data_IF_996058981568
#
_entry.id   IF_996058981568
#
_cell.length_a   1.000
_cell.length_b   1.000
_cell.length_c   1.000
_cell.angle_alpha   90.00
_cell.angle_beta   90.00
_cell.angle_gamma   90.00
#
_symmetry.space_group_name_H-M   'P 1'
#
loop_
_entity.id
_entity.type
_entity.pdbx_description
1 polymer ?
#
# COMPACT_ATOMS: atom_id res chain seq x y z
N UNK A 1 -29.60 -1.52 9.97
CA UNK A 1 -28.96 -1.96 11.14
C UNK A 1 -27.46 -2.85 10.56
N UNK A 2 -26.23 -2.13 9.94
CA UNK A 2 -25.51 -3.11 9.60
C UNK A 2 -24.70 -2.94 10.70
N UNK A 3 -24.43 -4.52 11.30
CA UNK A 3 -23.76 -4.82 11.96
C UNK A 3 -22.53 -5.50 11.44
N UNK A 4 -21.18 -4.62 11.87
CA UNK A 4 -19.93 -4.72 11.63
C UNK A 4 -19.25 -5.58 11.92
N UNK A 5 -19.25 -6.81 12.36
CA UNK A 5 -19.06 -8.02 12.81
C UNK A 5 -17.38 -8.25 12.09
N UNK A 6 -16.33 -7.98 13.04
CA UNK A 6 -14.99 -7.32 12.80
C UNK A 6 -14.54 -9.33 12.18
N UNK A 7 -14.24 -9.42 10.84
CA UNK A 7 -13.39 -10.32 10.32
C UNK A 7 -13.15 -11.40 11.49
N UNK A 8 -11.95 -10.68 12.30
CA UNK A 8 -11.21 -11.19 13.12
C UNK A 8 -11.63 -11.87 14.72
N UNK A 9 -12.98 -11.44 14.99
CA UNK A 9 -14.09 -12.04 15.94
C UNK A 9 -14.53 -13.34 15.66
N UNK A 10 -14.28 -13.50 14.03
CA UNK A 10 -15.29 -14.74 13.46
C UNK A 10 -14.51 -15.45 12.87
N UNK A 11 -13.40 -15.72 13.18
CA UNK A 11 -12.19 -16.70 12.45
C UNK A 11 -11.35 -17.40 13.40
N UNK A 12 -11.49 -18.65 13.61
CA UNK A 12 -10.60 -19.38 14.49
C UNK A 12 -9.31 -19.44 14.52
N UNK A 13 -8.47 -19.91 14.79
CA UNK A 13 -7.37 -20.41 15.17
C UNK A 13 -6.85 -21.04 13.83
N UNK A 14 -5.81 -20.81 12.90
CA UNK A 14 -5.80 -22.20 11.60
C UNK A 14 -6.74 -21.57 10.82
N UNK A 15 -7.48 -20.75 11.02
CA UNK A 15 -9.45 -20.37 9.89
C UNK A 15 -8.93 -19.13 9.07
N UNK A 16 -9.22 -18.95 7.90
CA UNK A 16 -9.58 -17.67 7.33
C UNK A 16 -10.49 -17.71 6.66
N UNK A 17 -11.08 -16.35 6.77
CA UNK A 17 -12.01 -15.97 5.49
C UNK A 17 -12.08 -15.70 4.02
N UNK A 18 -12.82 -16.58 3.09
CA UNK A 18 -12.39 -16.48 2.36
C UNK A 18 -13.70 -16.17 1.52
N UNK A 19 -13.63 -15.25 0.65
CA UNK A 19 -14.74 -14.65 -0.30
C UNK A 19 -14.84 -15.07 -1.80
N UNK A 20 -15.59 -15.38 -2.64
CA UNK A 20 -16.27 -15.50 -3.77
C UNK A 20 -15.48 -14.06 -4.28
N UNK A 21 -14.48 -13.73 -5.76
CA UNK A 21 -14.57 -12.95 -5.85
C UNK A 21 -15.42 -11.95 -7.44
N UNK A 22 -16.40 -12.75 -7.45
CA UNK A 22 -17.61 -12.15 -8.53
C UNK A 22 -19.22 -12.74 -7.70
N UNK A 23 -19.10 -12.76 -6.92
CA UNK A 23 -20.32 -12.17 -5.47
C UNK A 23 -20.15 -12.18 -4.62
N UNK A 24 -20.78 -11.63 -3.25
CA UNK A 24 -20.89 -11.59 -2.00
C UNK A 24 -20.91 -13.09 -1.43
N UNK A 25 -20.89 -14.12 -1.34
CA UNK A 25 -20.56 -15.27 -0.66
C UNK A 25 -19.13 -15.40 -0.18
N UNK A 26 -19.26 -15.94 0.71
CA UNK A 26 -17.70 -16.23 1.95
C UNK A 26 -18.12 -17.50 3.04
N UNK A 27 -16.84 -17.71 2.82
CA UNK A 27 -16.75 -19.38 3.67
C UNK A 27 -15.48 -18.98 4.41
N UNK A 28 -15.47 -19.93 6.31
CA UNK A 28 -14.63 -19.76 6.81
C UNK A 28 -13.76 -20.76 6.08
N UNK A 29 -12.66 -21.45 5.95
CA UNK A 29 -11.62 -22.40 5.13
C UNK A 29 -10.45 -22.59 5.63
N UNK A 30 -9.60 -23.24 6.27
CA UNK A 30 -8.94 -23.57 6.89
C UNK A 30 -7.25 -23.36 6.09
N UNK A 31 -6.58 -22.24 6.49
CA UNK A 31 -5.13 -21.79 5.74
C UNK A 31 -4.55 -22.65 5.50
N UNK A 32 -4.78 -23.66 5.13
CA UNK A 32 -4.25 -25.07 4.56
C UNK A 32 -4.86 -25.33 3.12
N UNK A 33 -6.07 -25.00 3.46
CA UNK A 33 -6.79 -25.18 2.14
C UNK A 33 -5.97 -24.14 0.52
N UNK A 34 -6.41 -25.53 -0.21
CA UNK A 34 -5.71 -24.95 -1.31
C UNK A 34 -6.48 -23.60 -1.98
N UNK A 35 -5.65 -22.95 -3.09
CA UNK A 35 -5.71 -21.25 -3.30
C UNK A 35 -6.97 -21.19 -4.72
N UNK A 36 -8.00 -22.32 -4.78
CA UNK A 36 -8.57 -22.74 -5.64
C UNK A 36 -10.12 -22.69 -4.55
N UNK A 37 -11.01 -21.63 -4.69
CA UNK A 37 -11.83 -21.15 -4.17
C UNK A 37 -13.38 -21.97 -4.93
N UNK A 38 -14.15 -23.04 -4.73
CA UNK A 38 -15.49 -23.08 -5.26
C UNK A 38 -16.79 -22.32 -4.90
N UNK A 39 -17.27 -21.54 -5.08
CA UNK A 39 -18.38 -20.76 -5.08
C UNK A 39 -19.37 -21.79 -4.67
N UNK A 40 -19.92 -22.33 -3.23
CA UNK A 40 -21.45 -22.63 -3.83
C UNK A 40 -23.04 -22.08 -3.24
N UNK A 41 -22.31 -20.50 -3.69
CA UNK A 41 -24.19 -19.81 -4.26
C UNK A 41 -24.74 -20.67 -5.37
N UNK A 42 -25.69 -20.54 -5.54
CA UNK A 42 -26.61 -21.36 -6.51
C UNK A 42 -26.35 -20.14 -7.91
N UNK A 43 -26.86 -19.13 -7.87
CA UNK A 43 -26.47 -18.41 -8.79
C UNK A 43 -24.82 -18.23 -9.51
N UNK A 44 -24.11 -18.17 -9.08
CA UNK A 44 -22.76 -18.16 -9.15
C UNK A 44 -21.56 -19.54 -9.87
N UNK A 45 -21.55 -20.65 -8.72
CA UNK A 45 -20.73 -21.57 -8.85
C UNK A 45 -19.89 -21.64 -9.52
N UNK A 46 -19.01 -20.43 -9.80
CA UNK A 46 -17.66 -20.10 -10.03
C UNK A 46 -16.33 -20.65 -9.41
N UNK A 47 -15.55 -21.09 -10.28
CA UNK A 47 -14.10 -22.12 -9.36
C UNK A 47 -13.15 -20.95 -9.50
N UNK A 48 -12.44 -20.02 -8.70
CA UNK A 48 -12.06 -18.82 -9.00
C UNK A 48 -10.53 -18.94 -8.12
N UNK A 49 -9.12 -18.80 -8.65
CA UNK A 49 -7.91 -18.67 -7.67
C UNK A 49 -8.15 -17.40 -6.94
N UNK A 50 -7.94 -17.42 -5.75
CA UNK A 50 -8.02 -16.16 -4.76
C UNK A 50 -6.30 -14.85 -4.87
N UNK A 51 -6.06 -15.64 -5.31
CA UNK A 51 -4.08 -14.84 -5.98
C UNK A 51 -4.41 -14.41 -6.63
N UNK A 52 -5.33 -14.62 -8.15
CA UNK A 52 -5.34 -13.43 -8.94
C UNK A 52 -7.01 -13.29 -9.61
N UNK A 53 -7.63 -13.99 -8.65
CA UNK A 53 -9.02 -13.67 -8.84
C UNK A 53 -9.52 -13.83 -10.12
N UNK A 54 -9.19 -14.81 -10.67
CA UNK A 54 -9.88 -15.67 -12.30
C UNK A 54 -10.48 -16.12 -11.94
N UNK A 55 -11.27 -16.97 -13.19
CA UNK A 55 -11.82 -17.89 -12.56
C UNK A 55 -11.19 -19.00 -13.18
N UNK A 56 -11.43 -20.54 -12.80
CA UNK A 56 -10.52 -21.44 -12.84
C UNK A 56 -11.62 -22.43 -13.63
N UNK A 57 -10.44 -23.67 -14.49
CA UNK A 57 -11.59 -24.19 -14.76
C UNK A 57 -12.18 -25.65 -14.02
N UNK A 58 -13.80 -25.49 -13.84
CA UNK A 58 -14.03 -26.90 -13.28
C UNK A 58 -14.02 -27.81 -13.99
N UNK A 59 -13.76 -28.97 -13.30
CA UNK A 59 -13.87 -30.46 -13.91
C UNK A 59 -15.12 -30.98 -13.61
N UNK A 60 -15.96 -31.59 -14.60
CA UNK A 60 -17.62 -31.92 -13.95
C UNK A 60 -17.39 -33.55 -13.87
N UNK A 61 -15.78 -33.99 -14.47
CA UNK A 61 -15.62 -35.46 -14.57
C UNK A 61 -13.97 -35.41 -14.57
N UNK A 62 -13.86 -36.64 -14.41
CA UNK A 62 -12.37 -37.38 -14.27
C UNK A 62 -11.52 -36.85 -15.73
N UNK A 63 -12.36 -36.36 -16.58
CA UNK A 63 -11.88 -35.91 -17.94
C UNK A 63 -11.35 -33.95 -18.31
N UNK A 64 -10.01 -33.65 -18.15
CA UNK A 64 -10.08 -32.89 -18.43
C UNK A 64 -10.15 -32.31 -20.13
N UNK A 65 -10.08 -31.10 -20.64
CA UNK A 65 -9.73 -31.07 -22.09
C UNK A 65 -8.14 -30.53 -21.69
N UNK A 66 -7.34 -30.54 -22.81
CA UNK A 66 -6.33 -30.26 -23.14
C UNK A 66 -6.00 -28.82 -22.26
N UNK A 67 -7.01 -27.55 -22.91
CA UNK A 67 -6.57 -26.67 -22.86
C UNK A 67 -7.38 -26.02 -21.28
N UNK A 68 -8.24 -27.00 -20.44
CA UNK A 68 -8.78 -26.73 -19.07
C UNK A 68 -7.71 -27.13 -18.47
N UNK A 69 -6.53 -28.47 -18.45
CA UNK A 69 -5.22 -28.54 -17.98
C UNK A 69 -4.41 -27.32 -18.10
N UNK A 70 -4.15 -26.74 -19.42
CA UNK A 70 -3.10 -25.65 -19.52
C UNK A 70 -3.70 -24.51 -18.80
N UNK A 71 -4.66 -24.24 -18.92
CA UNK A 71 -5.50 -23.06 -17.78
C UNK A 71 -5.17 -23.47 -16.24
N UNK A 72 -5.60 -24.66 -15.75
CA UNK A 72 -5.11 -24.59 -14.76
C UNK A 72 -3.62 -24.88 -13.78
N UNK A 73 -3.12 -25.06 -15.26
CA UNK A 73 -1.59 -25.22 -14.57
C UNK A 73 -1.12 -23.94 -14.11
N UNK A 74 -1.78 -22.12 -15.30
CA UNK A 74 -1.25 -21.47 -14.93
C UNK A 74 -1.53 -20.77 -12.93
N UNK A 75 -2.61 -21.21 -13.03
CA UNK A 75 -3.13 -21.03 -11.23
C UNK A 75 -2.29 -22.03 -10.09
N UNK A 76 -1.48 -23.06 -10.43
CA UNK A 76 -0.08 -23.51 -9.72
C UNK A 76 0.63 -22.68 -9.37
N UNK A 77 1.10 -21.80 -10.69
CA UNK A 77 2.27 -20.72 -10.82
C UNK A 77 1.61 -19.56 -9.82
N UNK A 78 0.14 -19.04 -9.54
CA UNK A 78 -0.52 -18.16 -8.69
C UNK A 78 0.13 -18.64 -7.43
N UNK A 79 0.05 -19.58 -7.02
CA UNK A 79 0.70 -20.25 -5.48
C UNK A 79 1.72 -20.24 -5.54
N UNK A 80 2.89 -20.73 -6.38
CA UNK A 80 4.44 -20.46 -6.01
C UNK A 80 4.58 -18.91 -6.03
N UNK A 81 3.87 -18.02 -6.85
CA UNK A 81 4.36 -16.97 -6.60
C UNK A 81 3.36 -15.68 -5.39
N UNK A 82 2.42 -16.70 -4.86
CA UNK A 82 1.58 -15.80 -3.85
C UNK A 82 2.11 -15.56 -2.99
N UNK A 83 3.08 -15.33 -1.97
CA UNK A 83 4.18 -14.30 -1.37
C UNK A 83 4.20 -13.42 -2.32
N UNK A 84 5.36 -13.63 -3.16
CA UNK A 84 5.93 -12.23 -3.86
C UNK A 84 4.45 -11.76 -4.29
N UNK A 85 3.88 -11.86 -4.91
CA UNK A 85 2.26 -11.03 -5.39
C UNK A 85 1.89 -9.89 -4.38
N UNK A 86 1.73 -10.90 -3.06
CA UNK A 86 1.09 -10.71 -1.77
C UNK A 86 2.03 -8.91 -1.37
N UNK A 87 3.19 -9.11 -1.07
CA UNK A 87 4.58 -8.44 -0.80
C UNK A 87 4.05 -7.22 -2.10
N UNK A 88 4.21 -7.54 -3.37
CA UNK A 88 4.13 -6.25 -4.14
C UNK A 88 3.04 -5.71 -4.05
N UNK A 89 1.71 -6.16 -3.38
CA UNK A 89 0.23 -5.39 -3.78
C UNK A 89 0.48 -4.72 -2.21
N UNK A 90 0.90 -5.64 -1.69
CA UNK A 90 1.29 -4.32 0.19
C UNK A 90 1.94 -3.59 -0.14
N UNK A 91 2.59 -3.30 -1.37
CA UNK A 91 3.79 -2.54 -1.25
C UNK A 91 3.23 -1.35 -2.23
N UNK A 92 2.45 -1.35 -2.95
CA UNK A 92 1.30 -0.67 -4.21
C UNK A 92 0.48 -0.15 -3.10
N UNK A 93 -0.18 -0.49 -2.79
CA UNK A 93 -0.92 -0.33 -1.63
C UNK A 93 -1.16 0.74 -0.42
N UNK A 94 -0.13 0.47 0.34
CA UNK A 94 0.92 1.08 1.67
C UNK A 94 1.56 2.20 1.05
N UNK A 95 1.74 2.52 -0.18
CA UNK A 95 2.55 3.45 -0.85
C UNK A 95 1.82 4.99 -1.23
N UNK A 96 -0.01 4.44 -1.42
CA UNK A 96 -0.81 5.15 -1.21
C UNK A 96 -1.94 5.41 -0.13
N UNK A 97 -1.90 4.78 1.13
CA UNK A 97 -2.03 4.75 1.81
C UNK A 97 -0.76 4.64 3.35
N UNK A 98 -1.25 5.78 4.49
CA UNK A 98 -0.63 5.32 5.85
C UNK A 98 -1.43 5.25 6.35
N UNK A 99 -1.01 3.94 7.43
CA UNK A 99 -1.62 3.86 8.51
C UNK A 99 -1.72 3.87 9.82
N UNK A 100 -2.95 3.98 10.61
CA UNK A 100 -3.22 4.92 11.86
C UNK A 100 -2.38 3.84 12.67
N UNK A 101 -1.09 4.53 13.40
CA UNK A 101 -0.28 4.06 14.66
C UNK A 101 -0.09 3.51 15.43
N UNK A 102 -2.11 3.36 15.85
CA UNK A 102 -2.51 2.99 16.74
C UNK A 102 -3.31 1.37 16.61
N UNK A 103 -4.32 1.88 15.47
CA UNK A 103 -5.06 0.36 15.11
C UNK A 103 -5.00 -0.06 13.67
N UNK A 104 -3.81 0.49 12.68
CA UNK A 104 -3.63 0.07 11.51
C UNK A 104 -4.39 0.15 10.28
N UNK A 105 -5.91 1.01 11.00
CA UNK A 105 -6.64 1.20 9.53
C UNK A 105 -5.98 2.59 8.97
N UNK A 106 -5.81 2.10 7.59
CA UNK A 106 -5.40 2.49 6.14
C UNK A 106 -6.40 3.70 5.72
N UNK A 107 -5.92 5.22 5.54
CA UNK A 107 -6.69 5.75 4.50
C UNK A 107 -6.29 6.52 2.93
N UNK A 108 -6.31 6.88 2.75
CA UNK A 108 -5.65 7.72 1.99
C UNK A 108 -5.96 9.09 2.04
N UNK A 109 -4.80 10.38 1.85
CA UNK A 109 -5.20 11.84 2.22
C UNK A 109 -6.22 12.57 1.29
N UNK A 110 -6.57 13.58 1.26
CA UNK A 110 -7.25 14.02 0.07
C UNK A 110 -7.16 15.07 0.21
N UNK A 111 -6.98 15.96 1.12
CA UNK A 111 -6.77 17.36 1.35
C UNK A 111 -4.94 17.81 1.55
N UNK A 112 -4.04 18.48 1.29
CA UNK A 112 -3.03 19.08 1.45
C UNK A 112 -2.30 19.24 2.88
N UNK A 113 -3.31 19.30 4.12
CA UNK A 113 -2.94 19.22 5.54
C UNK A 113 -2.22 18.11 6.11
N UNK A 114 -0.81 17.67 6.89
CA UNK A 114 -0.51 16.62 7.12
C UNK A 114 -1.52 15.77 8.01
N UNK A 115 -2.07 16.29 8.90
CA UNK A 115 -2.76 15.85 10.01
C UNK A 115 -3.60 14.78 9.53
N UNK A 116 -4.34 13.76 10.41
CA UNK A 116 -5.20 12.97 10.29
C UNK A 116 -5.85 12.66 11.85
N UNK A 117 -7.04 12.25 11.75
CA UNK A 117 -7.77 11.52 12.65
C UNK A 117 -8.26 10.48 12.33
N UNK A 118 -8.06 9.73 13.88
CA UNK A 118 -8.79 8.14 13.10
C UNK A 118 -10.64 8.09 13.64
N UNK A 119 -11.04 7.37 12.61
CA UNK A 119 -12.37 7.20 12.69
C UNK A 119 -12.57 6.07 13.77
N UNK A 120 -11.93 5.33 13.71
CA UNK A 120 -12.36 4.14 14.97
C UNK A 120 -11.38 4.13 16.03
N UNK A 121 -10.55 4.80 16.31
CA UNK A 121 -9.54 5.12 17.61
C UNK A 121 -9.05 6.79 18.09
N UNK A 122 -9.78 7.47 17.25
CA UNK A 122 -9.63 8.68 17.40
C UNK A 122 -8.13 8.84 17.92
N UNK A 123 -7.01 8.20 17.25
CA UNK A 123 -5.58 8.86 17.11
C UNK A 123 -5.29 9.92 16.39
N UNK A 124 -4.61 10.70 16.95
CA UNK A 124 -4.14 12.07 15.62
C UNK A 124 -3.02 11.75 15.33
N UNK A 125 -2.67 11.74 14.09
CA UNK A 125 -1.17 11.16 13.48
C UNK A 125 -0.50 12.31 12.20
N UNK A 126 0.82 12.27 11.79
CA UNK A 126 0.89 12.75 10.86
C UNK A 126 1.22 12.22 9.73
N UNK A 127 0.32 11.91 8.73
CA UNK A 127 -0.09 11.55 7.09
C UNK A 127 2.17 11.15 7.24
N UNK A 128 2.44 12.18 6.81
CA UNK A 128 3.38 12.61 6.47
C UNK A 128 4.83 11.53 6.66
N UNK A 129 5.04 11.25 8.11
CA UNK A 129 5.90 10.66 8.69
C UNK A 129 4.99 9.16 9.51
N UNK A 130 3.95 9.15 9.71
CA UNK A 130 2.89 7.98 9.94
C UNK A 130 2.98 8.10 11.79
N UNK A 131 3.74 8.78 11.94
CA UNK A 131 3.91 8.88 13.91
C UNK A 131 2.69 9.74 14.28
N UNK A 132 2.09 9.19 15.40
CA UNK A 132 1.12 9.62 16.26
C UNK A 132 2.10 10.61 17.18
N UNK A 133 1.14 11.58 18.13
CA UNK A 133 1.86 12.56 19.03
C UNK A 133 2.57 12.23 19.82
N UNK A 134 2.67 11.01 20.26
CA UNK A 134 3.26 10.19 21.37
C UNK A 134 4.85 10.00 20.81
N UNK A 135 5.00 9.99 19.58
CA UNK A 135 6.04 9.61 18.71
C UNK A 135 6.86 10.25 18.02
N UNK A 136 6.07 11.64 17.61
CA UNK A 136 6.73 12.53 16.71
C UNK A 136 7.43 13.06 17.65
N UNK A 137 8.62 13.89 17.07
CA UNK A 137 9.24 15.33 17.42
C UNK A 137 8.71 16.34 17.65
N UNK A 138 8.54 17.05 19.02
CA UNK A 138 7.76 18.13 19.97
C UNK A 138 8.44 19.22 20.21
N UNK A 139 7.92 20.60 19.72
CA UNK A 139 8.69 21.26 20.37
C UNK A 139 8.28 21.23 22.47
N UNK A 140 9.58 22.18 22.74
CA UNK A 140 9.81 21.63 24.05
C UNK A 140 8.62 22.33 24.63
N UNK A 141 8.62 23.96 24.06
CA UNK A 141 7.88 24.89 24.61
C UNK A 141 6.27 24.55 24.62
N UNK A 142 5.69 23.55 23.67
CA UNK A 142 4.52 23.67 23.19
C UNK A 142 3.35 23.25 23.89
N UNK A 143 2.42 22.96 23.20
CA UNK A 143 1.29 22.37 23.93
C UNK A 143 1.59 20.68 23.96
N UNK A 144 2.14 20.11 23.72
CA UNK A 144 2.12 18.82 23.27
C UNK A 144 1.09 18.65 22.80
N UNK A 145 0.67 19.17 21.41
CA UNK A 145 -0.12 19.62 20.64
C UNK A 145 0.66 18.08 19.12
N UNK A 146 -0.28 17.59 18.02
CA UNK A 146 0.35 17.31 16.94
C UNK A 146 1.12 18.44 16.07
N UNK A 147 -0.09 19.45 15.98
CA UNK A 147 1.04 20.81 15.94
C UNK A 147 2.15 21.31 15.98
N UNK A 148 2.54 20.98 17.18
CA UNK A 148 4.20 20.98 17.79
C UNK A 148 5.40 20.48 17.01
N UNK A 149 4.46 19.24 16.55
CA UNK A 149 5.61 18.75 15.39
C UNK A 149 5.70 19.66 13.71
N UNK A 150 5.15 20.61 13.87
CA UNK A 150 5.46 21.35 12.57
C UNK A 150 6.28 22.40 12.79
N UNK A 151 6.32 23.12 14.04
CA UNK A 151 7.06 24.00 14.33
C UNK A 151 8.75 24.09 13.69
N UNK A 152 9.18 24.99 13.38
CA UNK A 152 10.75 25.00 13.05
C UNK A 152 11.04 23.69 11.80
N UNK A 153 9.74 23.22 11.13
CA UNK A 153 10.08 21.66 10.07
C UNK A 153 10.98 21.99 9.45
N UNK A 154 11.12 23.56 8.41
CA UNK A 154 11.95 23.92 7.36
C UNK A 154 13.55 23.41 7.89
N UNK A 155 14.04 24.30 9.42
CA UNK A 155 15.02 23.77 9.82
C UNK A 155 15.21 23.05 10.47
N UNK A 156 14.82 21.87 11.23
CA UNK A 156 14.51 20.51 11.45
C UNK A 156 14.39 19.32 11.10
N UNK A 157 15.22 18.70 11.00
CA UNK A 157 14.98 17.28 9.83
C UNK A 157 13.86 16.17 10.24
N UNK A 158 13.54 16.29 12.08
CA UNK A 158 12.83 15.12 12.41
C UNK A 158 11.45 15.77 12.21
N UNK A 159 10.70 17.54 11.74
CA UNK A 159 9.90 17.51 11.62
C UNK A 159 9.23 17.68 10.31
N UNK A 160 7.59 17.59 10.42
CA UNK A 160 7.04 17.56 9.29
C UNK A 160 6.78 18.79 9.08
N UNK A 161 6.26 18.92 7.57
CA UNK A 161 5.58 20.40 6.93
C UNK A 161 3.98 20.27 7.74
N UNK A 162 3.38 21.35 7.66
CA UNK A 162 2.18 21.31 8.45
C UNK A 162 0.90 21.14 6.88
N UNK A 163 1.59 21.87 5.78
CA UNK A 163 1.18 21.51 4.17
C UNK A 163 1.84 21.02 3.70
N UNK A 164 1.47 19.97 2.70
CA UNK A 164 2.63 19.75 1.51
C UNK A 164 3.14 20.64 0.66
N UNK A 165 2.38 21.86 0.76
CA UNK A 165 2.51 22.91 -0.46
C UNK A 165 3.95 23.63 0.35
N UNK A 166 4.12 23.85 1.41
CA UNK A 166 4.94 24.62 2.16
C UNK A 166 6.48 23.92 2.03
N UNK A 167 6.44 22.21 1.12
CA UNK A 167 7.82 21.82 0.97
C UNK A 167 8.50 22.69 -0.05
N UNK A 168 7.31 23.37 -0.97
CA UNK A 168 8.10 24.10 -2.27
C UNK A 168 9.54 25.02 -1.73
N UNK A 169 8.97 25.81 -0.48
CA UNK A 169 10.02 26.77 0.63
C UNK A 169 11.25 26.29 0.52
N UNK A 170 11.72 25.10 1.16
CA UNK A 170 12.76 24.23 1.05
C UNK A 170 13.54 23.33 -0.04
N UNK A 171 12.60 22.80 -0.97
CA UNK A 171 12.38 22.21 -2.12
C UNK A 171 11.84 22.43 -3.25
N UNK A 172 12.94 23.23 -4.05
CA UNK A 172 11.43 23.78 -5.45
C UNK A 172 11.07 22.31 -6.56
N UNK A 173 11.58 21.20 -6.60
CA UNK A 173 11.25 20.11 -6.56
C UNK A 173 9.53 19.76 -7.06
N UNK A 174 8.80 20.16 -5.75
CA UNK A 174 7.59 20.15 -5.15
C UNK A 174 7.12 21.46 -5.97
N UNK A 175 5.84 20.89 -5.85
CA UNK A 175 4.80 22.10 -6.96
C UNK A 175 4.18 22.83 -5.99
N UNK A 176 3.44 23.77 -6.66
CA UNK A 176 3.13 24.84 -5.75
C UNK A 176 1.07 24.68 -5.49
N UNK A 177 1.02 23.47 -5.60
CA UNK A 177 -0.37 22.92 -5.08
C UNK A 177 -0.74 22.08 -4.87
N UNK A 178 -2.09 21.47 -3.96
CA UNK A 178 -1.87 20.76 -3.01
C UNK A 178 -1.99 19.22 -3.95
N UNK A 179 -2.81 19.50 -4.99
CA UNK A 179 -3.01 17.86 -5.66
C UNK A 179 -1.49 17.14 -6.15
N UNK A 180 -0.66 17.71 -6.96
CA UNK A 180 0.43 17.55 -7.70
C UNK A 180 1.37 17.27 -6.35
N UNK A 181 1.11 18.01 -5.61
CA UNK A 181 2.36 17.69 -3.79
C UNK A 181 1.54 16.17 -3.23
N UNK A 182 0.84 15.69 -3.36
CA UNK A 182 -0.02 14.87 -2.74
C UNK A 182 0.64 13.98 -3.57
N UNK A 183 0.41 13.52 -4.56
CA UNK A 183 0.57 12.65 -5.85
C UNK A 183 2.09 12.69 -5.60
N UNK A 184 3.14 13.58 -5.74
CA UNK A 184 4.95 13.63 -5.48
C UNK A 184 4.62 12.53 -4.42
N UNK A 185 4.15 13.22 -3.71
CA UNK A 185 4.05 12.43 -1.80
C UNK A 185 4.10 10.79 -1.99
N UNK A 186 2.78 10.14 -2.70
CA UNK A 186 2.26 8.97 -2.72
C UNK A 186 3.01 7.89 -3.90
N UNK A 187 3.89 8.87 -4.85
CA UNK A 187 4.75 8.19 -5.44
C UNK A 187 6.08 8.02 -5.29
N UNK A 188 6.53 8.67 -4.61
CA UNK A 188 7.73 8.69 -3.55
C UNK A 188 7.85 7.48 -2.67
N UNK A 189 6.84 7.62 -2.07
CA UNK A 189 6.71 6.06 -1.49
C UNK A 189 6.16 5.07 -1.85
N UNK A 190 5.74 5.46 -2.78
CA UNK A 190 5.10 3.92 -3.26
C UNK A 190 6.16 3.12 -4.27
N UNK A 191 7.57 4.32 -5.06
CA UNK A 191 8.31 3.80 -5.31
C UNK A 191 9.67 3.29 -4.26
N UNK A 192 9.69 3.89 -2.83
CA UNK A 192 10.58 3.19 -1.88
C UNK A 192 10.06 1.76 -1.76
N UNK A 193 8.61 1.52 -1.09
CA UNK A 193 8.00 0.46 -0.46
C UNK A 193 8.18 -0.51 -1.83
N UNK A 194 8.14 0.32 -3.43
CA UNK A 194 8.82 -1.17 -4.55
C UNK A 194 10.11 -1.51 -4.39
N UNK A 195 10.91 -0.29 -4.22
CA UNK A 195 12.10 -0.71 -4.18
C UNK A 195 12.65 -1.65 -3.30
N UNK A 196 12.27 -1.74 -1.80
CA UNK A 196 12.61 -2.58 -0.61
C UNK A 196 11.75 -4.06 -1.00
N UNK A 197 10.81 -4.34 -1.68
CA UNK A 197 10.24 -5.50 -2.47
C UNK A 197 11.15 -5.91 -3.70
N UNK A 198 11.97 -5.29 -4.69
CA UNK A 198 13.00 -5.24 -5.27
C UNK A 198 14.02 -5.72 -4.77
N UNK A 199 14.57 -5.39 -3.96
CA UNK A 199 16.02 -5.71 -2.93
C UNK A 199 15.48 -7.17 -2.74
N UNK A 200 14.52 -7.04 -1.88
CA UNK A 200 14.13 -8.14 -0.73
C UNK A 200 13.70 -9.68 -2.12
N UNK A 201 13.25 -9.72 -3.27
CA UNK A 201 12.85 -10.76 -3.91
C UNK A 201 14.13 -10.97 -5.21
N UNK A 202 14.72 -9.78 -5.49
CA UNK A 202 15.46 -10.30 -6.37
C UNK A 202 14.85 -10.23 -7.89
N UNK A 203 15.99 -9.53 -8.89
CA UNK A 203 15.20 -9.67 -10.56
C UNK A 203 14.55 -10.55 -10.86
N UNK A 204 15.08 -11.97 -10.96
CA UNK A 204 14.25 -13.07 -11.52
C UNK A 204 12.91 -13.53 -11.44
N UNK A 205 12.79 -13.31 -9.73
CA UNK A 205 11.73 -13.56 -8.98
C UNK A 205 10.38 -12.38 -9.51
N UNK A 206 11.14 -11.04 -9.50
CA UNK A 206 10.39 -9.99 -9.71
C UNK A 206 9.68 -9.81 -11.29
N UNK A 207 10.78 -10.96 -12.13
CA UNK A 207 10.81 -11.08 -13.32
C UNK A 207 9.43 -12.19 -13.69
N UNK A 208 9.49 -13.36 -13.02
CA UNK A 208 8.88 -14.45 -13.03
C UNK A 208 7.30 -13.74 -12.68
N UNK A 209 7.00 -13.24 -11.49
CA UNK A 209 6.04 -12.36 -11.31
C UNK A 209 5.48 -11.17 -11.92
N UNK A 210 6.33 -10.20 -12.46
CA UNK A 210 5.40 -9.79 -13.95
C UNK A 210 4.80 -10.60 -15.27
N UNK A 211 6.04 -11.40 -15.68
CA UNK A 211 4.86 -12.18 -16.38
C UNK A 211 3.94 -13.20 -16.15
N UNK A 212 3.63 -13.06 -14.75
CA UNK A 212 2.70 -14.01 -14.65
C UNK A 212 1.27 -13.03 -14.42
N UNK A 213 1.84 -11.69 -13.51
CA UNK A 213 0.32 -11.17 -13.46
C UNK A 213 0.14 -9.99 -13.98
N UNK A 214 1.46 -9.73 -15.01
CA UNK A 214 1.53 -8.25 -15.57
C UNK A 214 1.88 -6.63 -14.37
N UNK A 215 2.27 -7.46 -12.47
CA UNK A 215 2.34 -6.31 -11.82
C UNK A 215 2.88 -5.19 -11.78
N UNK A 216 3.92 -5.02 -12.58
CA UNK A 216 4.60 -3.60 -12.88
C UNK A 216 4.04 -3.27 -13.97
N UNK A 217 3.45 -4.05 -15.02
CA UNK A 217 2.62 -2.96 -16.23
C UNK A 217 1.12 -2.48 -15.85
N UNK A 218 1.11 -2.95 -14.45
CA UNK A 218 -0.79 -2.33 -13.81
C UNK A 218 -0.20 -1.23 -12.83
N UNK A 219 0.82 -1.42 -12.32
CA UNK A 219 0.91 -0.32 -11.13
C UNK A 219 1.77 1.02 -11.57
N UNK A 220 1.60 1.32 -12.73
CA UNK A 220 2.36 2.38 -13.24
C UNK A 220 3.35 3.34 -12.96
N UNK A 221 4.27 2.24 -12.75
CA UNK A 221 5.79 2.11 -12.48
C UNK A 221 6.25 1.48 -13.61
N UNK A 222 7.98 1.66 -13.72
CA UNK A 222 8.72 1.45 -14.24
C UNK A 222 9.78 0.75 -13.47
N UNK A 223 10.67 -0.30 -14.39
CA UNK A 223 11.50 -0.82 -13.53
C UNK A 223 12.59 0.28 -12.79
N UNK A 224 13.01 0.64 -14.02
CA UNK A 224 13.97 2.15 -13.80
C UNK A 224 13.45 3.29 -12.78
N UNK A 225 12.55 3.84 -12.64
CA UNK A 225 11.74 4.51 -11.91
C UNK A 225 11.74 3.90 -10.30
N UNK A 226 11.55 2.92 -9.96
CA UNK A 226 12.13 1.53 -9.13
C UNK A 226 13.64 1.80 -8.36
N UNK A 227 14.07 1.49 -9.54
CA UNK A 227 15.74 1.51 -8.93
C UNK A 227 16.23 2.46 -8.97
N UNK A 228 16.18 3.26 -10.13
CA UNK A 228 16.93 4.56 -10.28
C UNK A 228 16.65 5.49 -9.80
N UNK A 229 15.33 5.91 -9.74
CA UNK A 229 14.84 7.49 -9.67
C UNK A 229 15.81 7.64 -8.11
N UNK A 230 15.67 9.33 -7.72
CA UNK A 230 16.12 9.74 -6.89
C UNK A 230 14.77 9.78 -5.49
N UNK A 231 15.18 8.98 -4.74
CA UNK A 231 13.57 9.40 -3.56
C UNK A 231 14.10 9.54 -2.94
N UNK A 232 14.58 10.70 -2.62
CA UNK A 232 14.95 11.66 -1.27
C UNK A 232 13.49 12.79 -1.63
N UNK A 233 13.73 12.53 -0.14
CA UNK A 233 11.74 13.07 0.11
C UNK A 233 11.42 14.64 0.03
N UNK A 234 12.42 14.81 0.94
CA UNK A 234 13.17 16.78 1.07
C UNK A 234 14.30 17.17 0.56
N UNK A 235 14.51 17.81 -0.07
CA UNK A 235 16.36 18.52 -0.43
C UNK A 235 16.54 19.32 0.33
N UNK A 236 16.64 19.69 1.77
CA UNK A 236 17.32 20.35 2.32
C UNK A 236 18.35 21.50 1.35
N UNK A 237 18.42 22.65 1.24
CA UNK A 237 19.22 23.72 0.63
C UNK A 237 20.40 23.58 1.92
N UNK A 238 21.35 22.90 1.83
CA UNK A 238 22.54 23.27 2.98
C UNK A 238 22.90 25.05 2.61
N UNK A 239 23.17 25.75 4.04
CA UNK A 239 23.24 26.87 4.65
C UNK A 239 24.19 27.58 3.32
N UNK A 240 25.13 27.14 3.06
CA UNK A 240 26.05 27.35 1.97
C UNK A 240 25.57 27.69 0.20
N UNK A 241 24.36 27.17 -0.18
CA UNK A 241 23.92 27.59 -1.25
C UNK A 241 23.03 28.57 -1.29
N UNK A 242 22.68 29.64 -0.15
CA UNK A 242 22.01 30.98 0.01
C UNK A 242 22.89 31.53 -0.55
N UNK A 243 22.27 32.11 -2.06
CA UNK A 243 22.77 33.22 -2.91
C UNK A 243 22.45 34.59 -1.91
N UNK A 244 23.26 35.36 -1.45
CA UNK A 244 22.64 36.78 -1.14
C UNK A 244 21.25 37.33 -1.73
N UNK A 245 20.47 37.65 -1.68
CA UNK A 245 19.76 38.60 -2.46
C UNK A 245 20.17 39.35 -3.54
N UNK A 246 19.38 39.75 -4.44
CA UNK A 246 20.09 40.69 -5.26
C UNK A 246 19.72 41.88 -4.79
N UNK A 247 21.09 42.34 -4.74
CA UNK A 247 21.15 44.16 -4.31
C UNK A 247 19.71 44.99 -4.94
#
# INVERSE_FOLDING_TARGET
MLVLVWAKELVGEGERLDNCPFCSFAVIRSIDDSTIFNCERPDCRKSSCLICRKVCPRFRNNFATEAQQMEMIKHFTCESLAYEKSLFDQAVERGQKVPCPKCGLSGMKDDACTHMTCPTCAEVWCYFCGLGIELCDKSVDGTNSIFDHNYKWDTNPKRCPMYFTQIQDVDRRWADNEIDCLNRFHRIRSLRLLREVFEQLGSERIQALNNHFHSLDACGFTVDEITNEDLTLIQRRTQRQRRPPPE
#
